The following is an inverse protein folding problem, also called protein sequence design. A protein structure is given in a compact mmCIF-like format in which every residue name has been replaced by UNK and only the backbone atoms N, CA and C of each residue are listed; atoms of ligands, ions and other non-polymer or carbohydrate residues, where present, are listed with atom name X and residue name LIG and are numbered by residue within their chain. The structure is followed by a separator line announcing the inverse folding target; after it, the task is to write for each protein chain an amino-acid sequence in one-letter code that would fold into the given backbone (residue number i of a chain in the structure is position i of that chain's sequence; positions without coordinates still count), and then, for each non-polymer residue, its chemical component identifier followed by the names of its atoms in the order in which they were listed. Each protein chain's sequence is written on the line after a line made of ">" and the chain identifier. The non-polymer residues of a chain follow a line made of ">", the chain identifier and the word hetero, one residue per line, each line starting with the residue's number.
data_IF_336468899953
#
_entry.id   IF_336468899953
#
_cell.length_a   1.000
_cell.length_b   1.000
_cell.length_c   1.000
_cell.angle_alpha   90.00
_cell.angle_beta   90.00
_cell.angle_gamma   90.00
#
_symmetry.space_group_name_H-M   'P 1'
#
loop_
_entity.id
_entity.type
_entity.pdbx_description
1 polymer ?
#
# COMPACT_ATOMS: atom_id res chain seq x y z
N UNK A 1 8.78 8.46 34.20
CA UNK A 1 7.39 8.60 34.53
C UNK A 1 6.62 7.61 34.26
N UNK A 2 5.85 7.02 35.47
CA UNK A 2 5.05 5.91 34.68
C UNK A 2 3.69 6.55 34.35
N UNK A 3 3.10 6.97 32.80
CA UNK A 3 2.15 7.25 32.27
C UNK A 3 0.80 7.20 32.42
N UNK A 4 0.79 6.18 32.98
CA UNK A 4 -0.71 5.77 33.85
C UNK A 4 -0.68 6.47 34.68
N UNK A 5 0.09 6.65 35.82
CA UNK A 5 0.49 7.54 37.07
C UNK A 5 -0.11 9.04 36.66
N UNK A 6 0.56 9.45 35.58
CA UNK A 6 0.75 10.80 35.21
C UNK A 6 -1.52 11.15 34.42
N UNK A 7 -1.86 9.98 33.60
CA UNK A 7 -3.46 9.78 33.62
C UNK A 7 -4.09 10.41 35.09
N UNK A 8 -4.12 8.68 35.78
CA UNK A 8 -4.97 9.21 37.26
C UNK A 8 -4.53 10.99 37.89
N UNK A 9 -3.10 10.86 37.86
CA UNK A 9 -3.17 12.05 38.58
C UNK A 9 -3.69 13.43 37.91
N UNK A 10 -3.79 13.76 36.30
CA UNK A 10 -4.45 14.54 35.57
C UNK A 10 -5.91 14.96 36.36
N UNK A 11 -6.23 13.47 36.64
CA UNK A 11 -8.18 13.48 36.51
C UNK A 11 -8.41 14.42 38.39
N UNK A 12 -7.59 13.82 39.32
CA UNK A 12 -7.84 14.40 40.89
C UNK A 12 -7.00 15.50 40.81
N UNK A 13 -6.00 16.29 40.13
CA UNK A 13 -4.99 17.29 40.42
C UNK A 13 -5.67 18.24 39.77
N UNK A 14 -6.40 18.38 38.94
CA UNK A 14 -6.74 19.22 38.07
C UNK A 14 -8.15 19.59 38.48
N UNK A 15 -9.15 19.20 39.48
CA UNK A 15 -9.89 19.19 39.39
C UNK A 15 -10.10 20.82 40.84
N UNK A 16 -8.80 21.06 41.11
CA UNK A 16 -8.56 22.30 42.28
C UNK A 16 -7.50 23.38 41.43
N UNK A 17 -7.77 23.37 40.43
CA UNK A 17 -7.19 24.64 39.78
C UNK A 17 -7.56 25.78 38.56
N UNK A 18 -6.97 26.85 38.76
CA UNK A 18 -7.61 27.63 37.47
C UNK A 18 -7.17 28.07 36.22
N UNK A 19 -8.04 28.89 35.29
CA UNK A 19 -7.27 28.61 33.97
C UNK A 19 -6.18 28.57 32.67
N UNK A 20 -4.96 28.77 33.22
CA UNK A 20 -4.31 28.12 32.31
C UNK A 20 -3.69 26.84 32.87
N UNK A 21 -4.31 26.05 33.83
CA UNK A 21 -4.26 24.65 34.18
C UNK A 21 -4.89 24.31 32.99
N UNK A 22 -5.59 24.04 32.16
CA UNK A 22 -6.08 23.72 31.45
C UNK A 22 -5.81 23.39 30.09
N UNK A 23 -4.96 23.94 29.54
CA UNK A 23 -3.86 24.28 28.43
C UNK A 23 -3.06 23.11 28.63
N UNK A 24 -2.51 23.36 30.03
CA UNK A 24 -1.15 22.15 30.60
C UNK A 24 -2.04 21.09 30.50
N UNK A 25 -2.92 20.75 31.21
CA UNK A 25 -3.51 19.97 31.24
C UNK A 25 -3.97 18.59 29.64
N UNK A 26 -4.51 19.85 28.82
CA UNK A 26 -4.15 19.30 27.75
C UNK A 26 -3.11 18.52 26.87
N UNK A 27 -2.37 19.23 26.53
CA UNK A 27 -0.99 19.06 26.37
C UNK A 27 -0.46 17.59 26.63
N UNK A 28 -0.58 17.83 28.61
CA UNK A 28 0.00 16.64 28.95
C UNK A 28 -0.69 15.59 28.41
N UNK A 29 -2.26 15.22 28.61
CA UNK A 29 -3.37 14.36 28.29
C UNK A 29 -2.48 13.82 26.91
N UNK A 30 -2.83 14.59 25.73
CA UNK A 30 -2.48 14.71 24.49
C UNK A 30 -1.09 13.86 24.48
N UNK A 31 -0.17 14.18 24.92
CA UNK A 31 1.50 14.11 25.26
C UNK A 31 1.49 12.14 25.83
N UNK A 32 0.69 12.00 26.68
CA UNK A 32 0.72 10.74 27.60
C UNK A 32 -0.41 9.68 26.49
N UNK A 33 -1.16 10.25 26.39
CA UNK A 33 -2.01 9.58 25.19
C UNK A 33 -1.06 8.64 24.14
N UNK A 34 -0.73 9.77 23.16
CA UNK A 34 0.43 9.17 21.71
C UNK A 34 1.47 8.45 22.37
N UNK A 35 2.13 8.72 23.42
CA UNK A 35 3.60 8.15 24.45
C UNK A 35 2.40 6.46 24.63
N UNK A 36 1.23 6.34 25.74
CA UNK A 36 0.73 5.09 25.75
C UNK A 36 0.30 4.30 24.73
N UNK A 37 -0.11 4.94 23.41
CA UNK A 37 0.01 4.45 22.00
C UNK A 37 0.99 3.44 21.70
N UNK A 38 2.09 3.96 21.43
CA UNK A 38 3.34 4.03 21.18
C UNK A 38 3.65 2.49 22.13
N UNK A 39 3.76 3.08 23.38
CA UNK A 39 4.01 2.03 24.29
C UNK A 39 3.14 0.62 23.93
N UNK A 40 1.91 1.07 23.97
CA UNK A 40 0.95 -0.41 24.19
C UNK A 40 1.31 -0.91 22.32
N UNK A 41 1.33 -0.30 21.65
CA UNK A 41 0.83 -1.48 20.13
C UNK A 41 2.06 -0.99 19.42
N UNK A 42 3.59 -0.20 19.89
CA UNK A 42 4.17 -0.47 18.65
C UNK A 42 5.64 -1.30 19.29
N UNK A 43 5.55 -0.69 20.82
CA UNK A 43 6.99 -2.10 21.73
C UNK A 43 5.59 -2.84 22.09
N UNK A 44 4.75 -3.49 22.00
CA UNK A 44 4.17 -4.54 21.71
C UNK A 44 4.10 -4.85 23.94
N UNK A 45 3.84 -3.88 24.42
CA UNK A 45 3.03 -3.82 25.75
C UNK A 45 2.01 -4.31 26.31
N UNK A 46 2.04 -5.89 26.52
CA UNK A 46 0.39 -6.32 26.42
C UNK A 46 -0.38 -5.48 27.81
N UNK A 47 0.81 -6.07 29.11
CA UNK A 47 0.35 -5.45 30.34
C UNK A 47 -0.45 -3.97 30.29
N UNK A 48 0.80 -2.78 29.75
CA UNK A 48 0.32 -1.57 29.63
C UNK A 48 -0.73 -1.23 29.22
N UNK A 49 -0.70 -2.19 27.58
CA UNK A 49 -2.41 -1.66 26.88
C UNK A 49 -3.68 -2.50 27.59
N UNK A 50 -3.44 -3.19 28.99
CA UNK A 50 -4.59 -3.09 29.36
C UNK A 50 -5.24 -2.66 30.28
N UNK A 51 -4.12 -2.13 31.04
CA UNK A 51 -4.09 -1.12 32.05
C UNK A 51 -4.24 0.09 31.33
N UNK A 52 -4.09 0.24 30.40
CA UNK A 52 -5.11 1.50 29.03
C UNK A 52 -6.34 1.74 29.06
N UNK A 53 -6.18 0.76 28.52
CA UNK A 53 -8.12 0.00 28.49
C UNK A 53 -8.68 0.52 29.57
N UNK A 54 -8.17 0.03 31.01
CA UNK A 54 -8.99 0.31 32.12
C UNK A 54 -9.47 1.76 32.52
N UNK A 55 -7.85 2.27 31.81
CA UNK A 55 -8.22 3.63 32.45
C UNK A 55 -8.90 4.50 31.58
N UNK A 56 -8.96 4.41 30.09
CA UNK A 56 -10.17 4.99 28.97
C UNK A 56 -11.42 4.77 29.65
N UNK A 57 -11.47 3.40 30.22
CA UNK A 57 -13.35 3.08 30.99
C UNK A 57 -13.43 4.24 32.12
N UNK A 58 -12.90 4.45 33.07
CA UNK A 58 -12.30 4.91 34.02
C UNK A 58 -12.97 6.25 33.75
N UNK A 59 -11.87 6.97 32.96
CA UNK A 59 -11.81 8.82 32.38
C UNK A 59 -13.50 8.90 31.83
N UNK A 60 -13.92 7.91 30.95
CA UNK A 60 -15.35 7.77 30.29
C UNK A 60 -15.86 8.32 31.37
N UNK A 61 -16.36 7.27 32.34
CA UNK A 61 -17.78 7.43 33.29
C UNK A 61 -17.39 7.87 34.33
N UNK A 62 -15.89 8.92 34.66
CA UNK A 62 -15.76 9.97 35.70
C UNK A 62 -15.64 11.61 34.82
N UNK A 63 -15.29 11.70 33.53
CA UNK A 63 -14.92 13.00 33.15
C UNK A 63 -15.83 14.27 33.46
N UNK A 64 -17.31 13.48 33.35
CA UNK A 64 -18.22 14.36 33.69
C UNK A 64 -18.14 15.21 35.23
N UNK A 65 -17.83 13.93 36.27
CA UNK A 65 -18.27 14.59 37.57
C UNK A 65 -16.89 15.08 38.06
N UNK A 66 -15.65 14.33 37.81
CA UNK A 66 -14.63 15.17 38.44
C UNK A 66 -14.22 16.38 37.50
N UNK A 67 -13.90 16.25 36.50
CA UNK A 67 -13.91 17.46 35.48
C UNK A 67 -14.68 17.99 34.91
N UNK A 68 -15.74 18.04 36.10
CA UNK A 68 -17.04 19.04 35.88
C UNK A 68 -16.79 21.01 35.30
N UNK A 69 -16.20 21.31 36.64
CA UNK A 69 -15.42 22.96 36.54
C UNK A 69 -14.82 23.46 35.51
N UNK A 70 -13.82 22.16 34.57
CA UNK A 70 -13.33 22.36 34.10
C UNK A 70 -13.91 22.49 32.77
N UNK A 71 -14.76 21.49 32.72
CA UNK A 71 -14.73 20.89 31.29
C UNK A 71 -16.22 21.60 31.08
N UNK A 72 -17.33 22.62 31.91
CA UNK A 72 -18.22 23.39 31.62
C UNK A 72 -18.94 24.84 30.99
N UNK A 73 -16.96 25.47 30.89
CA UNK A 73 -16.62 25.89 30.08
C UNK A 73 -15.98 25.98 28.95
N UNK A 74 -15.40 24.98 28.38
CA UNK A 74 -14.39 24.39 27.14
C UNK A 74 -14.64 23.21 27.05
N UNK A 75 -14.81 22.79 25.88
CA UNK A 75 -15.32 21.12 25.85
C UNK A 75 -14.05 19.90 26.13
N UNK A 76 -13.89 19.60 27.27
CA UNK A 76 -13.45 18.60 27.92
C UNK A 76 -12.73 17.02 26.95
N UNK A 77 -11.42 17.02 25.96
CA UNK A 77 -10.90 16.18 25.30
C UNK A 77 -12.29 14.68 25.64
N UNK A 78 -12.63 14.57 24.70
CA UNK A 78 -13.18 13.25 24.85
C UNK A 78 -12.87 11.85 24.38
N UNK A 79 -12.67 10.78 25.66
CA UNK A 79 -12.36 9.75 25.10
C UNK A 79 -12.95 8.84 23.82
N UNK A 80 -13.90 9.52 23.23
CA UNK A 80 -14.22 8.52 21.99
C UNK A 80 -13.52 8.83 21.29
N UNK A 81 -12.24 9.54 20.83
CA UNK A 81 -10.80 9.51 20.33
C UNK A 81 -10.34 8.39 20.99
N UNK A 82 -10.19 7.84 22.24
CA UNK A 82 -9.58 7.02 23.32
C UNK A 82 -10.27 5.55 23.10
N UNK A 83 -11.06 5.50 22.65
CA UNK A 83 -11.94 3.99 22.78
C UNK A 83 -10.93 2.95 21.70
N UNK A 84 -10.02 2.63 22.91
CA UNK A 84 -8.73 1.91 22.41
C UNK A 84 -9.44 0.30 21.36
N UNK A 85 -8.84 0.49 20.51
CA UNK A 85 -9.67 -0.54 19.67
C UNK A 85 -8.29 -1.65 19.85
N UNK A 86 -8.79 -2.44 21.09
CA UNK A 86 -8.86 -3.72 21.26
C UNK A 86 -9.13 -5.15 20.68
N UNK A 87 -8.53 -5.43 20.87
CA UNK A 87 -9.14 -7.03 20.40
C UNK A 87 -9.87 -7.72 22.02
N UNK A 88 -10.65 -8.49 22.12
CA UNK A 88 -11.20 -9.35 23.41
C UNK A 88 -9.48 -9.42 24.07
N UNK A 89 -9.75 -8.52 25.20
CA UNK A 89 -8.46 -8.91 25.94
C UNK A 89 -8.44 -10.09 26.53
N UNK A 90 -9.47 -11.02 27.12
CA UNK A 90 -9.56 -12.04 27.23
C UNK A 90 -8.68 -13.46 26.25
N UNK A 91 -8.70 -13.24 24.38
CA UNK A 91 -7.99 -13.78 23.73
C UNK A 91 -5.94 -13.59 23.62
N UNK A 92 -5.43 -12.14 24.20
CA UNK A 92 -4.35 -12.29 24.43
C UNK A 92 -3.74 -11.47 23.15
N UNK A 93 -4.48 -11.56 22.12
CA UNK A 93 -4.07 -10.60 20.70
C UNK A 93 -4.55 -9.05 20.27
N UNK A 94 -3.98 -8.75 20.94
CA UNK A 94 -3.89 -6.94 20.38
C UNK A 94 -3.81 -6.84 19.21
N UNK A 95 -3.52 -7.56 17.97
CA UNK A 95 -3.65 -7.02 16.56
C UNK A 95 -5.09 -7.18 15.81
N UNK A 96 -5.64 -5.95 15.79
CA UNK A 96 -6.48 -5.28 14.80
C UNK A 96 -6.19 -5.56 13.20
N UNK A 97 -5.36 -4.80 13.16
CA UNK A 97 -4.56 -3.92 11.67
C UNK A 97 -3.80 -5.35 11.30
N UNK A 98 -4.16 -7.03 11.03
CA UNK A 98 -3.42 -8.06 10.88
C UNK A 98 -3.10 -7.88 9.16
N UNK A 99 -4.05 -7.19 8.83
CA UNK A 99 -3.05 -7.21 7.16
C UNK A 99 -2.10 -6.12 6.78
N UNK A 100 -2.73 -4.65 7.66
CA UNK A 100 -2.09 -3.52 7.52
C UNK A 100 -0.51 -3.60 8.52
N UNK A 101 -0.36 -4.38 9.25
CA UNK A 101 0.93 -5.08 9.68
C UNK A 101 1.54 -5.59 9.47
N UNK A 102 1.51 -6.57 8.24
CA UNK A 102 2.01 -7.32 7.74
C UNK A 102 2.88 -6.35 6.30
N UNK A 103 1.85 -4.95 5.87
CA UNK A 103 1.81 -4.47 4.59
C UNK A 103 3.48 -3.37 5.37
N UNK A 104 3.14 -3.02 6.84
CA UNK A 104 4.54 -2.09 7.52
C UNK A 104 5.39 -2.59 7.89
N UNK A 105 5.10 -3.65 8.51
CA UNK A 105 6.48 -4.76 9.17
C UNK A 105 7.88 -4.98 8.07
N UNK A 106 8.87 -5.04 8.92
CA UNK A 106 9.96 -5.44 8.46
C UNK A 106 10.66 -7.10 8.68
N UNK A 107 10.62 -7.51 7.60
CA UNK A 107 11.93 -8.46 7.36
C UNK A 107 11.35 -9.12 5.58
N UNK A 108 12.39 -8.89 5.03
CA UNK A 108 13.11 -9.67 3.57
C UNK A 108 11.87 -10.24 2.47
N UNK A 109 10.67 -10.77 3.26
CA UNK A 109 9.48 -10.81 1.79
C UNK A 109 9.25 -9.87 1.24
N UNK A 110 9.78 -9.58 -0.15
CA UNK A 110 9.79 -8.54 -0.48
C UNK A 110 8.29 -7.73 -1.50
N UNK A 111 7.39 -8.76 -1.13
CA UNK A 111 5.76 -8.27 -0.94
C UNK A 111 4.91 -9.32 -0.53
N UNK A 112 3.79 -8.69 0.39
CA UNK A 112 2.73 -9.97 0.72
C UNK A 112 1.76 -10.11 -0.55
N UNK A 113 2.00 -11.30 -1.07
CA UNK A 113 1.30 -11.73 -1.91
C UNK A 113 1.76 -11.02 -3.24
N UNK A 114 2.14 -10.11 -3.37
CA UNK A 114 2.70 -8.58 -4.37
C UNK A 114 2.07 -7.54 -3.95
N UNK A 115 1.64 -7.86 -2.74
CA UNK A 115 1.61 -5.92 -2.50
C UNK A 115 2.91 -5.47 -1.94
N UNK A 116 3.23 -4.12 -2.52
CA UNK A 116 4.53 -3.74 -1.48
C UNK A 116 4.60 -3.08 -0.44
N UNK A 117 5.91 -3.15 0.16
CA UNK A 117 5.55 -2.37 1.37
C UNK A 117 5.57 -1.07 1.85
N UNK A 118 4.57 -0.81 2.74
CA UNK A 118 4.29 0.92 3.05
C UNK A 118 5.20 1.16 3.96
N UNK A 119 6.43 1.08 3.34
CA UNK A 119 7.37 1.71 4.28
C UNK A 119 8.47 3.41 3.77
N UNK A 120 7.72 3.27 2.72
CA UNK A 120 7.90 5.02 2.31
C UNK A 120 7.39 5.76 2.84
N UNK A 121 7.97 7.35 2.74
CA UNK A 121 7.33 8.29 3.43
C UNK A 121 5.99 8.51 2.54
N UNK A 122 6.29 8.01 1.31
CA UNK A 122 4.23 8.44 0.68
C UNK A 122 3.40 7.71 1.42
N UNK A 123 3.66 7.05 2.29
CA UNK A 123 2.38 6.40 3.17
C UNK A 123 2.99 6.44 4.54
N UNK A 124 3.52 7.69 5.39
CA UNK A 124 3.57 7.82 6.37
C UNK A 124 2.67 7.91 7.87
N UNK A 125 1.70 8.61 6.96
CA UNK A 125 0.40 8.43 7.56
C UNK A 125 -0.27 7.94 8.23
N UNK A 126 -0.79 6.73 6.88
CA UNK A 126 -1.14 5.70 6.99
C UNK A 126 -0.64 4.48 7.54
N UNK A 127 0.57 4.72 7.69
CA UNK A 127 1.39 3.67 8.00
C UNK A 127 1.46 3.42 9.54
N UNK A 128 1.30 5.08 9.76
CA UNK A 128 1.66 4.69 11.26
C UNK A 128 0.22 4.66 11.84
N UNK A 129 -0.57 4.85 11.13
CA UNK A 129 -2.12 4.92 11.67
C UNK A 129 -2.54 3.37 12.36
N UNK A 130 -1.74 2.59 10.72
CA UNK A 130 -1.65 1.08 10.67
C UNK A 130 -1.23 0.55 12.04
N UNK A 131 0.07 1.01 12.47
CA UNK A 131 1.04 0.73 13.25
C UNK A 131 0.59 1.16 14.83
N UNK A 132 -0.60 1.81 15.13
CA UNK A 132 -1.40 2.26 15.85
C UNK A 132 -2.59 1.33 16.24
N UNK A 133 -2.56 0.11 15.30
CA UNK A 133 -3.83 -0.63 15.07
C UNK A 133 -4.95 -0.06 14.73
N UNK A 134 -4.63 0.95 14.02
CA UNK A 134 -5.92 2.41 13.75
C UNK A 134 -6.43 3.29 15.11
N UNK A 135 -5.62 3.42 15.86
CA UNK A 135 -5.98 4.22 16.63
C UNK A 135 -4.86 5.67 16.78
N UNK A 136 -6.28 6.40 16.14
CA UNK A 136 -5.83 7.78 15.84
C UNK A 136 -4.87 8.56 16.97
N UNK A 137 -3.57 9.34 16.59
CA UNK A 137 -2.92 10.09 17.28
C UNK A 137 -3.81 11.00 17.64
N UNK A 138 -3.76 11.80 19.01
CA UNK A 138 -4.16 13.20 19.60
C UNK A 138 -3.39 14.36 18.72
N UNK A 139 -3.81 14.64 17.88
CA UNK A 139 -2.72 16.01 17.07
C UNK A 139 -3.11 17.59 17.79
N UNK A 140 -2.55 18.31 17.24
CA UNK A 140 -2.24 19.95 18.28
C UNK A 140 -3.19 20.60 18.37
N UNK A 141 -4.71 20.62 17.06
CA UNK A 141 -5.71 21.14 17.05
C UNK A 141 -6.81 20.41 16.35
N UNK A 142 -7.85 20.52 16.20
CA UNK A 142 -8.75 20.01 15.21
C UNK A 142 -8.10 20.32 13.63
N UNK A 143 -7.78 21.29 13.49
CA UNK A 143 -7.09 21.24 11.95
C UNK A 143 -5.95 20.52 11.64
N UNK A 144 -4.99 20.25 12.66
CA UNK A 144 -3.86 19.57 12.25
C UNK A 144 -5.03 18.26 11.99
N UNK A 145 -5.50 17.64 12.76
CA UNK A 145 -6.54 16.71 12.89
C UNK A 145 -6.63 15.80 11.78
N UNK A 146 -7.80 17.44 11.14
CA UNK A 146 -8.51 17.27 10.30
C UNK A 146 -7.36 17.24 8.75
N UNK A 147 -6.38 17.74 9.04
CA UNK A 147 -5.39 17.36 7.56
C UNK A 147 -4.97 15.87 8.20
N UNK A 148 -4.65 15.48 8.91
CA UNK A 148 -4.23 14.57 9.18
C UNK A 148 -5.01 13.20 8.42
N UNK A 149 -6.62 13.24 8.86
CA UNK A 149 -7.57 12.59 8.54
C UNK A 149 -7.57 12.81 6.94
N UNK A 150 -7.74 13.52 6.15
CA UNK A 150 -7.82 13.34 4.58
C UNK A 150 -6.07 13.07 4.07
N UNK A 151 -4.84 13.06 4.56
CA UNK A 151 -4.04 12.61 4.14
C UNK A 151 -3.66 11.23 4.52
N UNK A 152 -4.34 10.64 5.59
CA UNK A 152 -4.63 8.99 5.36
C UNK A 152 -5.56 8.67 4.66
N UNK A 153 -6.64 9.62 4.26
CA UNK A 153 -8.07 9.01 3.00
C UNK A 153 -6.94 8.87 1.86
N UNK A 154 -6.42 10.22 1.22
CA UNK A 154 -5.22 10.47 -0.18
C UNK A 154 -4.30 8.64 0.25
N UNK A 155 -3.45 8.71 0.57
CA UNK A 155 -2.93 7.45 1.02
C UNK A 155 -3.09 6.26 1.31
N UNK A 156 -4.22 5.50 1.26
CA UNK A 156 -5.10 4.68 1.89
C UNK A 156 -5.83 4.73 -0.37
N UNK A 157 -6.24 5.85 -0.88
CA UNK A 157 -6.72 5.38 -2.07
C UNK A 157 -5.74 5.31 -2.82
N UNK A 158 -4.72 5.84 -3.17
CA UNK A 158 -3.12 5.68 -3.73
C UNK A 158 -2.82 4.69 -3.38
N UNK A 159 -2.72 3.89 -2.40
CA UNK A 159 -1.97 2.63 -1.77
C UNK A 159 -2.78 1.62 -2.72
N UNK A 160 -3.96 1.58 -2.83
CA UNK A 160 -5.50 0.72 -3.85
C UNK A 160 -5.07 0.86 -4.84
N UNK A 161 -5.08 1.78 -5.60
CA UNK A 161 -4.70 2.34 -6.61
C UNK A 161 -3.92 1.79 -7.41
N UNK A 162 -2.64 1.79 -6.93
CA UNK A 162 -1.27 1.06 -7.67
C UNK A 162 -1.74 -0.18 -7.38
N UNK A 163 -2.30 -1.08 -6.39
CA UNK A 163 -2.33 -2.68 -6.53
C UNK A 163 -3.41 -3.25 -6.97
N UNK A 164 -4.25 -2.36 -7.59
CA UNK A 164 -5.67 -2.84 -7.56
C UNK A 164 -5.73 -4.37 -8.44
N UNK A 165 -4.89 -4.59 -8.92
CA UNK A 165 -5.14 -6.23 -9.79
C UNK A 165 -4.31 -6.75 -8.79
N UNK A 166 -4.36 -6.98 -7.38
CA UNK A 166 -3.39 -7.53 -6.95
C UNK A 166 -4.99 -8.33 -5.79
N UNK A 167 -5.32 -9.29 -5.99
CA UNK A 167 -5.99 -10.38 -5.55
C UNK A 167 -6.43 -10.09 -3.81
N UNK A 168 -5.03 -10.01 -3.21
CA UNK A 168 -4.50 -10.18 -1.49
C UNK A 168 -5.14 -8.31 -0.88
N UNK A 169 -5.32 -7.36 -1.91
CA UNK A 169 -5.29 -5.85 -1.64
C UNK A 169 -7.04 -6.05 -1.04
N UNK A 170 -7.81 -7.24 -1.41
CA UNK A 170 -9.24 -6.74 -1.13
C UNK A 170 -9.41 -7.12 0.55
N UNK A 171 -8.38 -8.08 1.51
CA UNK A 171 -8.59 -7.81 2.66
C UNK A 171 -7.55 -6.51 3.50
N UNK A 172 -7.40 -5.73 2.62
CA UNK A 172 -6.29 -4.81 3.27
C UNK A 172 -7.64 -3.85 3.20
N UNK A 173 -8.57 -3.73 2.00
CA UNK A 173 -9.39 -2.55 1.71
C UNK A 173 -10.35 -2.80 2.92
N UNK A 174 -11.77 -4.45 3.13
CA UNK A 174 -12.13 -4.76 4.14
C UNK A 174 -11.64 -4.28 5.46
N UNK A 175 -10.24 -4.83 5.99
CA UNK A 175 -9.78 -4.47 7.13
C UNK A 175 -9.64 -2.83 7.67
N UNK A 176 -8.88 -2.12 6.63
CA UNK A 176 -9.42 -0.26 6.84
C UNK A 176 -10.45 0.15 6.95
N UNK A 177 -11.85 -0.23 6.23
CA UNK A 177 -13.21 0.26 6.00
C UNK A 177 -13.69 -0.44 7.16
N UNK A 178 -13.58 -1.69 7.94
CA UNK A 178 -14.24 -2.07 9.14
C UNK A 178 -13.88 -1.32 10.02
N UNK A 179 -12.03 -1.37 10.48
CA UNK A 179 -11.62 -1.04 11.57
C UNK A 179 -11.37 0.60 11.59
N UNK A 180 -11.43 1.43 10.59
CA UNK A 180 -10.81 2.91 10.35
C UNK A 180 -12.16 3.45 10.61
N UNK A 181 -12.62 3.34 8.91
CA UNK A 181 -12.99 4.27 8.16
C UNK A 181 -14.76 3.86 8.99
N UNK A 182 -15.15 2.96 8.98
CA UNK A 182 -17.05 3.39 9.68
C UNK A 182 -16.51 3.51 11.03
N UNK A 183 -15.70 4.28 11.79
CA UNK A 183 -16.14 4.60 13.56
C UNK A 183 -15.23 6.32 13.03
N UNK A 184 -15.16 6.65 11.99
CA UNK A 184 -14.73 7.85 11.43
C UNK A 184 -15.98 8.66 10.53
N UNK A 185 -16.69 7.74 10.25
CA UNK A 185 -17.58 8.47 8.93
C UNK A 185 -18.26 9.31 8.80
N UNK A 186 -18.94 10.09 10.56
CA UNK A 186 -19.58 10.88 10.94
C UNK A 186 -18.30 12.26 10.47
N UNK A 187 -17.20 11.98 10.89
CA UNK A 187 -16.05 12.64 10.87
C UNK A 187 -16.03 13.25 9.48
N UNK A 188 -15.71 11.93 8.97
CA UNK A 188 -15.08 12.24 6.91
C UNK A 188 -16.73 12.96 6.48
N UNK A 189 -17.68 12.59 6.73
CA UNK A 189 -18.78 13.69 6.24
C UNK A 189 -18.84 14.78 6.49
N UNK A 190 -18.98 15.65 7.69
CA UNK A 190 -18.36 16.84 8.10
C UNK A 190 -17.27 17.30 7.26
N UNK A 191 -15.88 16.60 7.02
CA UNK A 191 -14.98 17.24 6.73
C UNK A 191 -15.25 17.61 4.70
N UNK A 192 -15.87 16.22 4.43
CA UNK A 192 -16.62 16.12 2.88
C UNK A 192 -17.24 17.55 2.58
N UNK A 193 -17.90 17.80 3.53
CA UNK A 193 -19.22 18.63 3.40
C UNK A 193 -18.38 20.20 3.29
N UNK A 194 -17.26 20.49 4.10
CA UNK A 194 -16.90 21.32 4.58
C UNK A 194 -15.66 21.73 2.98
N UNK A 195 -15.23 20.69 2.52
CA UNK A 195 -14.44 21.11 1.14
C UNK A 195 -14.99 21.41 0.31
N UNK A 196 -16.55 20.69 0.15
CA UNK A 196 -17.33 20.70 -1.08
C UNK A 196 -17.57 22.67 -0.93
N UNK A 197 -17.70 22.90 0.20
CA UNK A 197 -18.48 24.47 0.20
C UNK A 197 -17.81 25.16 -0.16
N UNK A 198 -18.22 26.07 -1.40
CA UNK A 198 -16.82 27.05 -2.05
C UNK A 198 -16.19 28.36 -1.28
N UNK A 199 -16.52 28.85 0.10
CA UNK A 199 -16.63 29.56 0.87
C UNK A 199 -15.49 29.07 1.70
N UNK A 200 -15.36 27.95 2.02
CA UNK A 200 -14.35 26.86 2.66
C UNK A 200 -13.23 25.84 1.83
N UNK A 201 -13.12 26.06 0.45
CA UNK A 201 -11.94 25.23 -0.19
C UNK A 201 -10.40 26.40 0.05
N UNK A 202 -10.52 27.70 1.74
CA UNK A 202 -9.38 27.79 1.43
C UNK A 202 -8.70 27.30 2.58
N UNK A 203 -9.02 25.88 3.19
CA UNK A 203 -8.77 25.42 4.16
C UNK A 203 -7.42 24.66 4.05
N UNK A 204 -6.21 24.84 5.03
CA UNK A 204 -5.03 23.94 3.91
C UNK A 204 -5.30 22.41 3.79
N UNK A 205 -6.17 21.69 4.40
CA UNK A 205 -6.29 20.86 4.75
C UNK A 205 -7.12 19.81 3.94
N UNK A 206 -7.58 20.95 2.99
CA UNK A 206 -8.96 20.61 2.00
C UNK A 206 -8.02 20.38 0.61
N UNK A 207 -6.85 20.46 0.71
CA UNK A 207 -5.88 20.01 -0.44
C UNK A 207 -5.90 18.46 -0.47
N UNK A 208 -5.71 17.43 0.42
CA UNK A 208 -5.62 16.22 0.06
C UNK A 208 -7.01 15.51 -0.37
N UNK A 209 -8.10 16.59 0.06
CA UNK A 209 -9.95 16.08 -0.25
C UNK A 209 -9.79 16.73 -1.76
N UNK A 210 -9.07 17.41 -2.36
CA UNK A 210 -9.09 17.92 -3.84
C UNK A 210 -8.71 16.44 -4.28
N UNK A 211 -7.11 16.30 -3.71
CA UNK A 211 -6.26 15.09 -4.69
C UNK A 211 -6.75 13.94 -4.89
N UNK A 212 -7.75 13.83 -3.55
CA UNK A 212 -8.39 12.69 -3.94
C UNK A 212 -9.20 12.64 -4.79
N UNK A 213 -10.52 14.01 -5.20
CA UNK A 213 -11.04 14.15 -6.06
C UNK A 213 -10.58 14.13 -8.00
N UNK A 214 -9.66 14.55 -7.56
CA UNK A 214 -8.74 14.85 -8.88
C UNK A 214 -8.19 13.38 -9.40
N UNK A 215 -7.33 12.81 -8.12
CA UNK A 215 -6.39 11.46 -8.59
C UNK A 215 -7.25 9.96 -8.59
N UNK A 216 -8.54 9.98 -7.79
CA UNK A 216 -8.93 8.70 -7.86
C UNK A 216 -10.27 9.20 -8.13
N UNK A 217 -11.09 9.76 -9.06
CA UNK A 217 -12.82 10.46 -9.17
C UNK A 217 -13.52 9.73 -8.66
N UNK A 218 -13.36 8.05 -9.49
CA UNK A 218 -14.46 6.79 -9.20
C UNK A 218 -14.35 6.85 -8.02
N UNK A 219 -13.13 6.09 -7.08
CA UNK A 219 -13.04 5.37 -5.43
C UNK A 219 -13.41 6.93 -5.09
N UNK A 220 -13.20 7.82 -5.04
CA UNK A 220 -13.56 8.53 -4.46
C UNK A 220 -14.46 9.20 -4.25
N UNK A 221 -15.65 9.25 -4.94
CA UNK A 221 -17.04 9.75 -5.68
C UNK A 221 -18.06 8.59 -4.56
N UNK A 222 -17.53 7.01 -4.98
CA UNK A 222 -18.45 6.04 -4.18
C UNK A 222 -17.80 6.46 -2.72
N UNK A 223 -17.04 6.19 -2.16
CA UNK A 223 -16.31 6.56 -0.68
C UNK A 223 -17.18 7.54 0.27
N UNK A 224 -17.14 8.65 -1.04
CA UNK A 224 -17.71 10.06 -0.53
C UNK A 224 -19.72 10.00 -0.58
N UNK A 225 -19.90 9.28 -1.57
CA UNK A 225 -21.47 9.04 -1.13
C UNK A 225 -21.96 8.60 -0.56
N UNK A 226 -21.55 7.08 -0.74
CA UNK A 226 -21.59 5.58 0.33
C UNK A 226 -20.60 5.22 -0.16
N UNK A 227 -20.10 4.47 1.24
CA UNK A 227 -18.96 3.70 1.46
C UNK A 227 -19.47 1.96 1.54
N UNK A 228 -20.95 1.76 1.26
CA UNK A 228 -21.67 0.57 0.95
C UNK A 228 -21.27 0.25 -0.55
N UNK A 229 -21.52 0.78 -1.56
CA UNK A 229 -21.26 1.15 -2.52
C UNK A 229 -19.65 0.97 -3.52
N UNK A 230 -18.67 1.72 -2.68
CA UNK A 230 -17.27 1.20 -2.46
C UNK A 230 -17.07 0.30 -2.13
N UNK A 231 -17.61 -0.72 -1.58
CA UNK A 231 -17.47 -2.12 -0.77
C UNK A 231 -17.63 -2.85 -1.63
N UNK A 232 -19.30 -2.43 -2.30
CA UNK A 232 -19.79 -3.49 -3.65
C UNK A 232 -18.50 -3.35 -4.85
N UNK A 233 -18.79 -2.30 -5.07
CA UNK A 233 -17.79 -2.05 -6.23
C UNK A 233 -15.96 -2.56 -6.08
N UNK A 234 -15.53 -2.59 -4.80
CA UNK A 234 -14.43 -3.50 -5.11
C UNK A 234 -14.70 -4.82 -5.16
N UNK A 235 -15.35 -5.22 -4.43
CA UNK A 235 -15.97 -7.02 -4.25
C UNK A 235 -16.42 -7.12 -5.84
N UNK A 236 -17.02 -6.80 -6.22
CA UNK A 236 -17.56 -7.22 -7.76
C UNK A 236 -15.53 -7.15 -9.05
N UNK A 237 -15.39 -6.13 -8.22
CA UNK A 237 -13.85 -5.80 -9.13
C UNK A 237 -13.13 -7.02 -8.77
N UNK A 238 -12.96 -7.57 -7.55
CA UNK A 238 -11.82 -9.09 -6.72
C UNK A 238 -12.50 -9.91 -7.24
N UNK A 239 -13.79 -10.02 -7.67
CA UNK A 239 -14.39 -11.35 -8.22
C UNK A 239 -14.41 -11.82 -9.84
N UNK A 240 -14.40 -10.85 -9.96
CA UNK A 240 -13.91 -10.66 -11.47
C UNK A 240 -12.47 -11.04 -12.09
N UNK A 241 -11.96 -10.40 -11.26
CA UNK A 241 -10.35 -10.65 -11.01
C UNK A 241 -9.98 -12.18 -10.70
N UNK A 242 -10.82 -12.47 -9.89
CA UNK A 242 -10.65 -13.92 -9.34
C UNK A 242 -10.85 -14.89 -10.46
N UNK A 243 -12.48 -14.72 -10.90
CA UNK A 243 -12.47 -15.70 -12.12
C UNK A 243 -11.68 -15.71 -12.99
N UNK A 244 -11.34 -14.25 -13.60
CA UNK A 244 -10.06 -14.44 -15.13
C UNK A 244 -9.06 -15.36 -14.40
N UNK A 245 -8.12 -15.00 -13.20
CA UNK A 245 -7.19 -16.09 -12.82
C UNK A 245 -7.88 -17.71 -13.27
N UNK A 246 -9.11 -17.91 -12.50
CA UNK A 246 -9.62 -19.33 -12.35
C UNK A 246 -9.51 -19.88 -13.85
N UNK A 247 -9.78 -19.12 -14.74
CA UNK A 247 -9.45 -19.25 -16.30
C UNK A 247 -8.20 -19.52 -17.11
N UNK A 248 -7.08 -18.46 -16.48
CA UNK A 248 -5.93 -18.57 -16.86
C UNK A 248 -5.37 -20.03 -16.49
N UNK A 249 -5.74 -20.38 -15.01
CA UNK A 249 -5.28 -21.49 -14.57
C UNK A 249 -5.95 -22.70 -15.39
N UNK A 250 -7.33 -22.38 -15.69
CA UNK A 250 -7.89 -23.47 -16.46
C UNK A 250 -6.89 -23.66 -17.64
N UNK A 251 -7.08 -22.45 -18.38
CA UNK A 251 -6.34 -22.55 -19.94
C UNK A 251 -4.68 -23.11 -19.49
N UNK A 252 -3.96 -22.98 -18.50
CA UNK A 252 -2.53 -23.44 -18.54
C UNK A 252 -2.83 -25.17 -18.06
N UNK A 253 -4.17 -25.66 -17.39
CA UNK A 253 -4.59 -26.78 -17.11
C UNK A 253 -4.53 -27.92 -17.83
N UNK A 254 -5.14 -27.65 -19.38
CA UNK A 254 -5.44 -27.68 -20.43
C UNK A 254 -3.95 -27.58 -21.11
N UNK A 255 -3.09 -26.70 -21.16
CA UNK A 255 -1.96 -26.64 -22.26
C UNK A 255 -1.44 -27.66 -21.33
N UNK A 256 -1.30 -27.98 -19.74
CA UNK A 256 -0.38 -29.24 -19.49
C UNK A 256 -0.92 -30.48 -19.62
N UNK A 257 -2.60 -30.40 -19.91
CA UNK A 257 -2.88 -31.74 -19.96
C UNK A 257 -2.36 -31.99 -22.02
N UNK A 258 -2.29 -30.77 -22.84
CA UNK A 258 -1.93 -31.13 -24.19
C UNK A 258 -0.10 -31.43 -23.99
N UNK A 259 -0.01 -31.18 -23.22
CA UNK A 259 1.56 -31.63 -23.26
C UNK A 259 1.08 -32.64 -22.90
N UNK A 260 0.82 -32.93 -21.76
CA UNK A 260 0.66 -35.18 -21.18
C UNK A 260 0.04 -35.79 -22.43
N UNK A 261 -0.73 -34.88 -23.53
CA UNK A 261 -1.48 -35.90 -24.71
C UNK A 261 -0.36 -36.15 -25.66
N UNK A 262 0.53 -35.16 -26.10
CA UNK A 262 1.55 -35.13 -26.69
C UNK A 262 2.27 -35.86 -26.52
N UNK A 263 2.90 -35.93 -25.13
CA UNK A 263 3.96 -37.08 -24.45
C UNK A 263 3.84 -38.48 -24.72
N UNK A 264 2.50 -38.65 -24.53
CA UNK A 264 2.06 -39.77 -24.09
C UNK A 264 1.26 -40.61 -25.93
N UNK A 265 1.10 -39.87 -26.73
CA UNK A 265 0.64 -40.33 -27.77
C UNK A 265 1.09 -39.67 -28.98
N UNK A 266 2.31 -40.43 -29.74
CA UNK A 266 3.09 -40.57 -30.68
C UNK A 266 1.77 -40.52 -31.84
N UNK A 267 0.67 -40.90 -32.06
CA UNK A 267 -0.13 -40.70 -33.37
C UNK A 267 -0.61 -39.27 -33.42
N UNK A 268 -0.86 -38.96 -32.32
CA UNK A 268 -1.36 -37.25 -32.00
C UNK A 268 -0.29 -35.79 -32.43
N UNK A 269 1.03 -36.30 -32.17
CA UNK A 269 2.40 -35.26 -32.27
C UNK A 269 2.58 -35.87 -33.51
N UNK A 270 2.42 -36.69 -34.57
CA UNK A 270 2.82 -36.72 -35.81
C UNK A 270 1.94 -36.25 -36.67
N UNK A 271 0.40 -36.52 -35.99
CA UNK A 271 -0.35 -35.64 -37.13
C UNK A 271 -0.85 -34.25 -37.06
N UNK A 272 -0.77 -33.75 -35.67
CA UNK A 272 -0.06 -31.82 -35.47
C UNK A 272 1.40 -31.61 -36.49
N UNK A 273 2.56 -32.48 -36.41
CA UNK A 273 3.79 -32.10 -37.45
C UNK A 273 2.67 -31.90 -39.23
N UNK A 274 2.27 -33.20 -39.26
CA UNK A 274 1.74 -33.35 -40.45
C UNK A 274 0.59 -32.17 -40.78
N UNK A 275 -0.23 -31.67 -39.99
CA UNK A 275 -0.96 -30.91 -40.63
C UNK A 275 -0.36 -29.40 -40.56
N UNK A 276 0.92 -29.36 -39.68
CA UNK A 276 1.81 -28.42 -39.10
C UNK A 276 2.45 -27.95 -40.76
N UNK A 277 3.14 -29.15 -41.26
CA UNK A 277 3.23 -29.17 -42.92
C UNK A 277 2.69 -29.08 -43.75
N UNK A 278 1.52 -29.49 -43.87
CA UNK A 278 0.71 -29.65 -45.21
C UNK A 278 0.29 -28.02 -45.09
N UNK A 279 -0.09 -26.84 -44.13
CA UNK A 279 -0.44 -25.94 -43.47
C UNK A 279 1.02 -25.01 -44.59
N UNK A 280 1.79 -25.25 -44.05
CA UNK A 280 3.39 -24.78 -44.46
C UNK A 280 3.11 -24.98 -46.46
N UNK A 281 3.18 -25.97 -46.18
CA UNK A 281 3.21 -26.45 -47.97
C UNK A 281 2.05 -25.91 -48.49
N UNK A 282 0.69 -25.46 -48.15
CA UNK A 282 -0.34 -24.92 -48.38
C UNK A 282 0.08 -23.54 -48.73
N UNK A 283 0.60 -22.74 -47.82
CA UNK A 283 1.17 -21.34 -47.70
C UNK A 283 2.37 -21.02 -48.89
N UNK A 284 3.17 -21.97 -48.95
CA UNK A 284 4.16 -22.24 -50.06
C UNK A 284 3.78 -22.53 -51.33
N UNK A 285 2.33 -23.02 -51.51
CA UNK A 285 2.11 -23.73 -52.96
C UNK A 285 1.18 -22.95 -53.24
N UNK A 286 0.11 -22.02 -51.83
CA UNK A 286 -0.83 -21.59 -52.71
C UNK A 286 -0.15 -19.99 -53.65
N UNK A 287 -0.30 -19.85 -54.33
CA UNK A 287 -0.42 -18.34 -54.90
C UNK A 287 -0.66 -16.66 -54.06
N UNK A 288 -0.89 -16.87 -52.85
CA UNK A 288 -0.83 -15.89 -52.09
C UNK A 288 0.41 -15.63 -51.25
N UNK A 289 1.38 -16.33 -51.48
CA UNK A 289 3.28 -15.96 -51.59
C UNK A 289 3.29 -14.87 -52.06
N UNK A 290 2.84 -15.05 -53.21
CA UNK A 290 3.22 -13.83 -54.37
C UNK A 290 2.62 -12.68 -53.99
N UNK A 291 1.84 -12.20 -53.04
CA UNK A 291 1.34 -11.05 -52.60
C UNK A 291 1.70 -10.41 -51.18
N UNK A 292 2.59 -11.46 -50.65
CA UNK A 292 3.60 -10.88 -49.22
C UNK A 292 5.06 -10.77 -49.71
N UNK A 293 5.16 -11.46 -50.86
CA UNK A 293 6.51 -11.22 -52.01
C UNK A 293 6.64 -9.43 -52.61
N UNK A 294 6.25 -8.85 -51.72
CA UNK A 294 7.02 -7.31 -52.37
C UNK A 294 8.25 -7.33 -51.84
N UNK A 295 8.73 -7.86 -53.13
CA UNK A 295 10.42 -7.79 -52.68
C UNK A 295 10.83 -5.81 -52.25
N UNK A 296 10.93 -5.51 -50.72
CA UNK A 296 11.62 -4.80 -50.44
C UNK A 296 13.31 -5.35 -50.85
N UNK A 297 13.32 -4.72 -51.91
CA UNK A 297 14.83 -3.95 -52.60
C UNK A 297 16.01 -3.81 -51.24
N UNK A 298 16.15 -4.50 -50.85
CA UNK A 298 17.63 -4.04 -49.69
C UNK A 298 18.49 -2.93 -50.56
N UNK A 299 17.98 -1.99 -50.26
CA UNK A 299 19.05 -0.97 -49.93
C UNK A 299 20.20 -1.60 -49.30
N UNK A 300 21.34 -1.43 -50.06
CA UNK A 300 22.69 -1.85 -49.36
C UNK A 300 22.70 -0.88 -48.20
N UNK A 301 22.64 -1.47 -47.13
CA UNK A 301 23.36 -0.72 -46.44
C UNK A 301 25.39 -1.08 -46.34
N UNK A 302 25.83 0.00 -46.73
CA UNK A 302 27.29 -0.16 -46.07
C UNK A 302 27.51 -0.74 -44.52
N UNK A 303 28.20 -1.66 -44.62
CA UNK A 303 28.49 -2.59 -43.12
C UNK A 303 29.44 -1.44 -42.70
N UNK A 304 28.88 0.07 -42.06
CA UNK A 304 29.87 0.55 -41.01
C UNK A 304 30.04 -0.34 -39.92
N UNK A 305 31.12 -0.78 -39.71
CA UNK A 305 31.36 -1.94 -38.33
C UNK A 305 31.83 -0.35 -37.24
N UNK A 306 31.07 -0.40 -36.06
CA UNK A 306 31.41 0.55 -35.04
C UNK A 306 32.81 0.31 -34.75
N UNK A 307 34.10 1.11 -35.18
CA UNK A 307 35.31 0.82 -34.93
C UNK A 307 34.87 0.81 -33.39
N UNK A 308 34.90 0.04 -32.32
CA UNK A 308 35.13 -0.12 -30.66
C UNK A 308 36.33 1.54 -30.77
N UNK A 309 35.78 2.70 -30.18
CA UNK A 309 36.57 2.82 -29.37
C UNK A 309 36.99 2.19 -27.74
N UNK A 310 38.03 2.08 -28.23
CA UNK A 310 39.13 1.96 -27.03
C UNK A 310 39.65 3.20 -26.77
N UNK A 311 39.59 3.48 -25.09
CA UNK A 311 39.88 4.88 -24.56
C UNK A 311 40.83 4.48 -24.03
N UNK A 312 41.86 5.28 -24.95
CA UNK A 312 43.44 4.69 -24.38
C UNK A 312 43.28 4.77 -23.09
N UNK A 313 44.14 3.72 -22.50
CA UNK A 313 45.08 3.57 -21.56
C UNK A 313 46.57 3.47 -21.51
N UNK A 314 46.51 5.31 -20.79
CA UNK A 314 48.12 5.64 -20.73
C UNK A 314 49.01 4.78 -20.29
N UNK A 315 50.15 4.48 -21.57
CA UNK A 315 51.25 3.90 -21.08
C UNK A 315 52.18 4.55 -22.13
N UNK A 316 53.51 5.41 -21.85
CA UNK A 316 54.07 6.05 -22.31
C UNK A 316 55.72 4.91 -23.17
N UNK A 317 55.71 5.57 -23.97
CA UNK A 317 57.17 5.39 -24.56
C UNK A 317 57.23 3.86 -24.85
N UNK A 318 57.47 3.85 -25.89
CA UNK A 318 58.80 3.24 -26.97
C UNK A 318 59.12 3.35 -28.10
N UNK A 319 59.52 3.60 -29.64
CA UNK A 319 60.15 2.99 -30.61
C UNK A 319 59.13 2.25 -31.37
N UNK A 320 59.84 2.80 -32.76
CA UNK A 320 59.68 2.32 -34.12
C UNK A 320 59.37 0.67 -34.23
N UNK A 321 58.71 0.56 -35.01
CA UNK A 321 58.72 -0.79 -35.76
C UNK A 321 57.22 -1.27 -36.23
N UNK A 322 57.13 -1.47 -37.68
CA UNK A 322 56.12 -2.10 -38.52
C UNK A 322 56.30 -3.76 -38.20
N UNK A 323 54.79 -4.15 -38.12
CA UNK A 323 54.81 -5.64 -38.66
C UNK A 323 53.31 -6.13 -38.88
N UNK A 324 53.52 -6.22 -40.80
CA UNK A 324 52.16 -7.24 -41.49
C UNK A 324 51.56 -7.85 -40.29
N UNK A 325 50.47 -7.78 -40.20
CA UNK A 325 49.81 -9.32 -39.92
C UNK A 325 49.09 -10.07 -40.43
N UNK A 326 49.50 -11.23 -41.18
CA UNK A 326 49.34 -12.60 -41.88
C UNK A 326 48.54 -13.48 -40.55
N UNK A 327 47.26 -13.78 -41.25
CA UNK A 327 46.34 -14.67 -40.86
C UNK A 327 47.14 -15.41 -39.23
N UNK A 328 46.59 -15.72 -38.42
CA UNK A 328 46.37 -16.85 -37.77
C UNK A 328 44.91 -17.39 -36.98
N UNK A 329 44.96 -18.78 -37.36
CA UNK A 329 43.85 -19.64 -37.23
C UNK A 329 43.87 -19.55 -35.24
N UNK A 330 42.54 -18.96 -34.57
CA UNK A 330 42.63 -18.92 -33.54
C UNK A 330 41.91 -20.49 -33.30
N UNK A 331 42.18 -21.50 -32.90
CA UNK A 331 41.89 -22.35 -31.71
C UNK A 331 41.44 -21.97 -30.49
N UNK A 332 39.71 -22.71 -30.11
CA UNK A 332 39.50 -22.23 -28.80
C UNK A 332 39.78 -23.73 -28.20
N UNK A 333 40.89 -23.81 -27.18
CA UNK A 333 40.80 -24.39 -26.03
C UNK A 333 39.91 -24.32 -24.98
N UNK A 334 38.98 -24.98 -25.11
CA UNK A 334 38.08 -25.26 -23.39
C UNK A 334 39.11 -25.77 -22.50
N UNK A 335 39.17 -25.14 -21.11
CA UNK A 335 39.52 -25.66 -20.36
C UNK A 335 38.60 -25.46 -18.92
N UNK A 336 37.49 -26.68 -18.11
CA UNK A 336 37.15 -26.55 -17.26
C UNK A 336 38.08 -26.89 -15.97
N UNK A 337 38.20 -25.88 -14.87
CA UNK A 337 37.88 -26.10 -13.48
C UNK A 337 38.04 -24.97 -12.84
#
# INVERSE_FOLDING_TARGET
>A
MNILYEFYKNIYVSAQKENDYFQKFIENFKKNYNDGLFKCFHEGDVKFCNELYKYSIFYEEHKKDKLSKICEKKECPSLTELKLLLSDPKNGYLRIAKIGSKLIGGSDVSSLNGLSSMKTDEYKKLANLISLQYNLRMEKDEEEKNSVMLEILYQYLKYCNKHINIWYLEQFINEFIEKYYNKKEKDYKTLFTICKSDKKNSKPYCKHYNLCKSEFEEDFKLIENNKDDYIKNKKEHFEKLNSEKSWVQKAIDHFQDFDTILRNSPTIMSTLIAMFLCLFFLYKLTPLSSIFRKEKKKRKIPLFYPQRIIQDVKVDNSGYINPKTKRGKIRFAYQPS
#
